data_IF_254058154077
#
_entry.id   IF_254058154077
#
_cell.length_a   1.000
_cell.length_b   1.000
_cell.length_c   1.000
_cell.angle_alpha   90.00
_cell.angle_beta   90.00
_cell.angle_gamma   90.00
#
_symmetry.space_group_name_H-M   'P 1'
#
loop_
_entity.id
_entity.type
_entity.pdbx_description
1 polymer ?
#
# COMPACT_ATOMS: atom_id res chain seq x y z
N UNK A 1 16.37 -17.80 8.54
CA UNK A 1 16.92 -17.34 6.85
C UNK A 1 16.75 -15.81 6.64
N UNK A 2 17.64 -14.88 6.67
CA UNK A 2 17.54 -13.88 6.68
C UNK A 2 17.80 -13.38 5.30
N UNK A 3 16.70 -13.11 4.68
CA UNK A 3 16.66 -12.65 3.38
C UNK A 3 17.57 -11.40 3.08
N UNK A 4 17.96 -10.79 2.77
CA UNK A 4 18.83 -9.86 1.95
C UNK A 4 17.81 -8.51 2.05
N UNK A 5 17.26 -7.51 2.85
CA UNK A 5 16.38 -6.33 2.46
C UNK A 5 16.47 -5.97 0.97
N UNK A 6 17.61 -5.80 0.93
CA UNK A 6 18.23 -5.23 -0.70
C UNK A 6 17.70 -6.44 -1.64
N UNK A 7 17.75 -7.62 -1.84
CA UNK A 7 16.94 -8.82 -2.64
C UNK A 7 15.90 -8.46 -2.69
N UNK A 8 15.17 -8.08 -1.63
CA UNK A 8 13.66 -7.91 -1.91
C UNK A 8 13.39 -7.06 -2.17
N UNK A 9 14.09 -5.97 -1.66
CA UNK A 9 13.81 -4.32 -2.88
C UNK A 9 13.86 -4.57 -4.30
N UNK A 10 15.17 -5.40 -4.59
CA UNK A 10 15.48 -5.64 -5.84
C UNK A 10 14.01 -7.01 -6.97
N UNK A 11 13.45 -7.36 -6.13
CA UNK A 11 12.52 -8.54 -6.42
C UNK A 11 11.23 -7.62 -6.40
N UNK A 12 10.76 -6.84 -6.02
CA UNK A 12 9.76 -6.04 -5.61
C UNK A 12 9.90 -4.99 -7.21
N UNK A 13 11.09 -4.33 -7.23
CA UNK A 13 11.58 -3.89 -8.20
C UNK A 13 10.90 -4.42 -9.37
N UNK A 14 11.49 -5.69 -9.95
CA UNK A 14 11.17 -6.60 -10.56
C UNK A 14 10.08 -7.15 -11.10
N UNK A 15 8.91 -7.52 -9.94
CA UNK A 15 7.53 -7.35 -10.10
C UNK A 15 6.79 -6.33 -10.63
N UNK A 16 7.30 -4.84 -10.09
CA UNK A 16 6.84 -3.78 -10.69
C UNK A 16 7.16 -3.72 -12.28
N UNK A 17 8.42 -4.22 -12.62
CA UNK A 17 9.05 -3.39 -14.31
C UNK A 17 8.12 -4.85 -15.41
N UNK A 18 8.70 -6.55 -14.23
CA UNK A 18 8.47 -7.39 -15.39
C UNK A 18 7.67 -8.17 -15.22
N UNK A 19 7.29 -7.98 -14.18
CA UNK A 19 6.34 -8.97 -13.68
C UNK A 19 4.49 -8.92 -13.99
N UNK A 20 3.93 -9.91 -13.36
CA UNK A 20 2.23 -9.90 -13.53
C UNK A 20 1.64 -8.82 -12.54
N UNK A 21 1.95 -8.33 -11.50
CA UNK A 21 2.03 -7.99 -9.71
C UNK A 21 0.81 -8.88 -9.17
N UNK A 22 1.56 -10.01 -9.50
CA UNK A 22 0.39 -11.21 -8.70
C UNK A 22 1.98 -12.05 -7.46
N UNK A 23 1.80 -11.31 -6.84
CA UNK A 23 2.66 -11.91 -5.75
C UNK A 23 2.34 -13.25 -4.92
N UNK A 24 3.34 -13.67 -4.59
CA UNK A 24 2.62 -14.99 -3.82
C UNK A 24 2.95 -14.30 -2.20
N UNK A 25 1.83 -15.68 -1.12
CA UNK A 25 2.22 -15.51 -0.21
C UNK A 25 3.68 -15.00 0.60
N UNK A 26 4.63 -15.99 0.32
CA UNK A 26 5.29 -16.11 0.74
C UNK A 26 6.53 -14.65 0.40
N UNK A 27 6.36 -14.49 -0.90
CA UNK A 27 6.78 -12.96 -1.48
C UNK A 27 5.87 -12.05 -0.52
N UNK A 28 4.77 -11.78 -0.19
CA UNK A 28 4.01 -10.50 0.55
C UNK A 28 4.55 -10.64 1.84
N UNK A 29 5.09 -11.84 2.55
CA UNK A 29 5.66 -11.71 4.15
C UNK A 29 6.66 -11.30 4.13
N UNK A 30 7.57 -11.58 3.28
CA UNK A 30 9.14 -11.24 3.01
C UNK A 30 9.50 -9.51 2.55
N UNK A 31 8.18 -8.60 2.30
CA UNK A 31 8.10 -7.19 1.88
C UNK A 31 7.22 -6.82 3.71
N UNK A 32 6.72 -7.71 4.38
CA UNK A 32 6.40 -7.18 5.35
C UNK A 32 7.08 -6.21 6.44
N UNK A 33 8.65 -6.85 6.61
CA UNK A 33 9.87 -6.29 7.44
C UNK A 33 10.25 -4.73 7.44
N UNK A 34 9.70 -4.77 5.56
CA UNK A 34 10.20 -3.41 4.97
C UNK A 34 9.08 -2.66 5.27
N UNK A 35 8.15 -2.86 5.23
CA UNK A 35 6.94 -1.85 5.18
C UNK A 35 7.05 -1.31 6.61
N UNK A 36 7.24 -2.14 8.10
CA UNK A 36 7.43 -1.56 9.43
C UNK A 36 8.92 -0.82 9.65
N UNK A 37 9.34 -0.64 8.56
CA UNK A 37 10.99 -0.06 8.91
C UNK A 37 10.72 1.28 7.92
N UNK A 38 10.93 2.24 9.05
CA UNK A 38 10.74 3.57 8.53
C UNK A 38 12.32 4.31 7.75
N UNK A 39 13.67 3.61 7.58
CA UNK A 39 14.30 3.50 6.64
C UNK A 39 14.46 3.45 5.36
N UNK A 40 13.28 2.35 5.04
CA UNK A 40 13.12 1.79 3.69
C UNK A 40 11.67 2.64 3.37
N UNK A 41 10.77 3.53 4.30
CA UNK A 41 9.57 4.18 3.87
C UNK A 41 9.66 4.94 2.44
N UNK A 42 11.00 5.97 2.38
CA UNK A 42 10.98 6.68 0.95
C UNK A 42 11.53 5.98 0.23
N UNK A 43 12.04 5.02 0.03
CA UNK A 43 12.12 3.84 -0.90
C UNK A 43 10.99 2.99 -1.48
N UNK A 44 10.00 2.79 -0.18
CA UNK A 44 9.55 2.00 -0.83
C UNK A 44 8.23 2.84 -1.61
N UNK A 45 8.10 4.56 -1.46
CA UNK A 45 7.13 5.61 -2.29
C UNK A 45 8.25 5.47 -3.46
N UNK A 46 9.42 5.86 -3.82
CA UNK A 46 10.20 6.32 -4.93
C UNK A 46 10.50 5.01 -5.84
N UNK A 47 10.03 3.47 -5.64
CA UNK A 47 10.05 2.22 -6.00
C UNK A 47 9.44 2.23 -7.37
N UNK A 48 7.99 2.91 -7.07
CA UNK A 48 7.30 2.50 -8.32
C UNK A 48 7.34 3.82 -9.28
N UNK A 49 8.52 4.17 -9.47
CA UNK A 49 8.69 5.98 -10.69
C UNK A 49 8.54 5.41 -11.81
N UNK A 50 7.02 6.24 -12.25
CA UNK A 50 7.16 6.24 -13.83
C UNK A 50 5.94 5.39 -13.84
N UNK A 51 5.59 4.54 -12.87
CA UNK A 51 4.53 3.25 -12.80
C UNK A 51 3.57 2.94 -11.48
N UNK A 52 2.81 4.16 -11.42
CA UNK A 52 1.80 4.29 -10.29
C UNK A 52 0.70 3.14 -9.94
N UNK A 53 -0.15 2.58 -11.00
CA UNK A 53 -1.09 1.99 -11.03
C UNK A 53 -0.31 0.89 -11.06
N UNK A 54 0.78 0.10 -11.69
CA UNK A 54 1.19 -0.69 -11.17
C UNK A 54 1.81 -1.18 -10.05
N UNK A 55 2.26 -0.84 -9.32
CA UNK A 55 2.31 -0.49 -7.83
C UNK A 55 1.33 -0.11 -6.71
N UNK A 56 -0.17 0.37 -7.58
CA UNK A 56 -0.91 0.01 -6.51
C UNK A 56 -1.68 -1.22 -6.18
N UNK A 57 -1.46 -1.92 -7.62
CA UNK A 57 -1.91 -3.38 -7.64
C UNK A 57 -1.47 -4.33 -7.23
N UNK A 58 -0.16 -4.16 -7.18
CA UNK A 58 0.76 -4.83 -6.51
C UNK A 58 1.03 -4.74 -4.88
N UNK A 59 0.59 -3.70 -4.55
CA UNK A 59 0.88 -3.18 -2.78
C UNK A 59 -0.79 -3.57 -2.49
N UNK A 60 -1.70 -3.44 -3.28
CA UNK A 60 -3.19 -4.18 -2.72
C UNK A 60 -2.97 -5.45 -2.70
N UNK A 61 -2.25 -5.78 -3.25
CA UNK A 61 -2.28 -7.56 -3.65
C UNK A 61 -1.24 -8.38 -2.43
N UNK A 62 -0.23 -7.46 -2.35
CA UNK A 62 0.59 -7.69 -0.89
C UNK A 62 -0.41 -7.74 0.02
N UNK A 63 -1.09 -6.68 0.38
CA UNK A 63 -1.93 -5.72 1.46
C UNK A 63 -2.90 -7.51 1.75
N UNK A 64 -3.19 -8.09 0.62
CA UNK A 64 -4.38 -8.84 0.70
C UNK A 64 -3.64 -10.31 1.27
N UNK A 65 -2.72 -10.48 1.37
CA UNK A 65 -2.11 -11.86 2.32
C UNK A 65 -0.85 -11.17 3.69
N UNK A 66 -1.12 -10.15 3.65
CA UNK A 66 -0.74 -9.59 5.06
C UNK A 66 -1.98 -9.25 5.94
N UNK A 67 -1.69 -9.36 7.47
CA UNK A 67 -2.38 -8.80 8.52
C UNK A 67 -1.66 -7.51 9.19
N UNK A 68 -2.73 -6.94 10.34
CA UNK A 68 -2.80 -6.00 11.34
C UNK A 68 -1.74 -4.72 10.81
N UNK A 69 -0.62 -4.36 11.09
CA UNK A 69 0.36 -3.00 10.68
C UNK A 69 0.82 -3.17 9.19
N UNK A 70 1.16 -4.07 9.37
CA UNK A 70 2.06 -5.06 7.61
C UNK A 70 0.66 -4.64 6.57
N UNK A 71 -0.57 -5.35 6.61
CA UNK A 71 -1.34 -4.52 5.79
C UNK A 71 -1.72 -3.26 5.98
N UNK A 72 -1.83 -2.57 6.58
CA UNK A 72 -1.93 -1.24 6.82
C UNK A 72 -1.27 -0.51 6.58
N UNK A 73 0.26 -0.65 6.16
CA UNK A 73 1.22 -0.30 5.51
C UNK A 73 0.99 -0.15 3.86
N UNK A 74 0.98 -1.52 3.48
CA UNK A 74 0.96 -1.98 2.06
C UNK A 74 -0.16 -1.44 1.31
N UNK A 75 -1.52 -1.40 2.40
CA UNK A 75 -2.76 -0.44 1.38
C UNK A 75 -2.86 0.91 1.48
N UNK A 76 -2.06 1.42 2.36
CA UNK A 76 -1.47 2.57 2.50
C UNK A 76 -0.74 3.51 1.54
N UNK A 77 0.35 2.56 1.35
CA UNK A 77 1.61 3.09 -0.19
C UNK A 77 0.32 2.64 -1.52
N UNK A 78 -0.70 1.48 -1.47
CA UNK A 78 -1.27 1.14 -2.76
C UNK A 78 -2.38 2.61 -3.11
N UNK A 79 -2.66 2.98 -2.16
CA UNK A 79 -4.09 4.09 -2.27
C UNK A 79 -3.02 5.23 -2.50
N UNK A 80 -1.77 5.73 -2.20
CA UNK A 80 -0.96 6.66 -2.57
C UNK A 80 -0.36 6.56 -3.79
N UNK A 81 -0.37 5.42 -4.13
CA UNK A 81 0.14 4.95 -5.82
C UNK A 81 -1.15 5.18 -6.73
N UNK A 82 -2.44 4.86 -6.24
CA UNK A 82 -3.76 4.82 -7.02
C UNK A 82 -4.23 5.94 -7.49
N UNK A 83 -3.89 7.23 -6.77
CA UNK A 83 -3.86 8.64 -6.60
C UNK A 83 -2.97 9.40 -7.30
N UNK A 84 -1.40 8.77 -7.37
CA UNK A 84 -0.61 9.01 -7.73
C UNK A 84 -0.76 9.36 -9.87
N UNK A 85 -1.77 7.79 -9.74
CA UNK A 85 -1.95 6.82 -11.03
C UNK A 85 -3.16 7.64 -11.76
N UNK A 86 -3.67 8.73 -10.92
CA UNK A 86 -4.85 9.77 -11.49
C UNK A 86 -6.29 8.78 -11.10
N UNK A 87 -6.33 7.69 -10.25
CA UNK A 87 -6.91 6.98 -9.76
C UNK A 87 -8.08 7.33 -8.40
N UNK A 88 -8.38 8.24 -7.96
CA UNK A 88 -9.48 8.64 -6.57
C UNK A 88 -9.83 7.60 -6.12
N UNK A 89 -11.11 6.85 -7.35
CA UNK A 89 -12.16 5.85 -6.76
C UNK A 89 -11.30 4.92 -5.98
N UNK A 90 -10.33 4.05 -6.80
CA UNK A 90 -9.75 3.24 -6.15
C UNK A 90 -8.64 3.64 -4.50
N UNK A 91 -8.27 5.17 -4.95
CA UNK A 91 -7.29 5.69 -3.47
C UNK A 91 -8.20 5.46 -2.33
N UNK A 92 -9.70 5.94 -2.20
CA UNK A 92 -10.69 5.62 -1.67
C UNK A 92 -10.93 4.29 -1.17
N UNK A 93 -11.01 3.79 -2.20
CA UNK A 93 -11.58 2.21 -1.86
C UNK A 93 -10.40 1.31 -0.69
N UNK A 94 -9.37 1.97 -0.97
CA UNK A 94 -8.18 1.09 -0.61
C UNK A 94 -7.95 2.09 1.14
N UNK A 95 -8.40 3.33 1.17
CA UNK A 95 -8.66 3.97 2.51
C UNK A 95 -9.43 3.57 3.32
N UNK A 96 -10.80 2.95 2.78
CA UNK A 96 -11.71 2.48 3.59
C UNK A 96 -11.53 1.09 3.77
N UNK A 97 -10.58 0.04 3.39
CA UNK A 97 -9.96 -1.14 3.61
C UNK A 97 -8.81 -0.76 4.62
N UNK A 98 -7.98 0.31 4.68
CA UNK A 98 -7.10 0.13 5.74
C UNK A 98 -7.55 0.49 6.97
N UNK A 99 -9.18 1.39 7.07
CA UNK A 99 -9.72 1.92 8.14
C UNK A 99 -10.71 0.74 8.67
N UNK A 100 -11.02 0.00 8.15
CA UNK A 100 -11.49 -1.16 8.78
C UNK A 100 -11.06 -2.15 9.58
N UNK A 101 -9.20 -2.64 8.91
CA UNK A 101 -8.28 -2.99 9.27
C UNK A 101 -7.74 -2.39 10.43
N UNK A 102 -7.96 -1.21 10.50
CA UNK A 102 -7.54 -0.16 11.65
C UNK A 102 -8.18 -0.35 12.87
N UNK A 103 -9.72 -0.22 12.72
CA UNK A 103 -10.65 -0.92 13.76
C UNK A 103 -10.54 -2.07 14.30
N UNK A 104 -10.18 -3.28 13.24
CA UNK A 104 -10.03 -4.25 13.50
C UNK A 104 -8.91 -5.10 14.70
N UNK A 105 -8.09 -4.11 14.09
CA UNK A 105 -6.62 -4.51 15.02
C UNK A 105 -6.44 -3.11 15.96
N UNK A 106 -7.03 -2.42 16.03
CA UNK A 106 -6.57 -1.66 17.05
C UNK A 106 -5.42 -0.80 17.11
N UNK A 107 -5.36 -0.69 15.83
CA UNK A 107 -3.82 -0.04 15.37
C UNK A 107 -3.79 1.50 15.09
N UNK A 108 -3.19 2.20 15.12
CA UNK A 108 -3.29 3.81 14.46
C UNK A 108 -3.13 3.93 12.99
N UNK A 109 -4.27 4.93 12.83
CA UNK A 109 -4.32 5.39 11.65
C UNK A 109 -3.26 5.75 10.93
N UNK A 110 -2.63 5.52 9.78
CA UNK A 110 -1.56 5.90 9.06
C UNK A 110 -1.66 7.62 8.79
N UNK A 111 -0.80 8.45 9.51
CA UNK A 111 -0.98 9.98 9.05
C UNK A 111 -1.47 10.25 7.36
N UNK A 112 -1.00 9.51 6.40
CA UNK A 112 -1.10 9.66 5.16
C UNK A 112 -2.58 9.31 4.93
N UNK A 113 -2.96 8.47 5.57
CA UNK A 113 -4.73 8.77 5.48
C UNK A 113 -5.06 9.61 5.33
N UNK A 114 -5.23 10.40 6.52
CA UNK A 114 -5.68 11.57 7.06
C UNK A 114 -5.46 12.54 5.65
N UNK A 115 -4.30 12.65 5.23
CA UNK A 115 -3.55 13.39 4.00
C UNK A 115 -4.35 13.35 2.87
N UNK A 116 -4.37 11.55 2.36
CA UNK A 116 -5.34 11.20 1.22
C UNK A 116 -6.84 11.85 1.66
N UNK A 117 -7.40 11.83 2.13
CA UNK A 117 -8.68 12.71 2.91
C UNK A 117 -8.58 13.90 2.60
N UNK A 118 -7.59 14.44 2.25
CA UNK A 118 -7.96 16.07 1.84
C UNK A 118 -7.87 16.34 0.80
N UNK A 119 -7.76 15.26 -0.31
CA UNK A 119 -7.92 15.03 -1.82
C UNK A 119 -9.22 15.14 -1.93
N UNK A 120 -9.75 16.59 -3.16
CA UNK A 120 -11.17 16.09 -3.22
C UNK A 120 -11.89 15.22 -4.20
N UNK A 121 -10.88 14.51 -4.94
CA UNK A 121 -11.32 13.63 -5.99
C UNK A 121 -11.57 12.36 -5.17
N UNK A 122 -10.54 12.12 -4.06
CA UNK A 122 -10.51 11.01 -3.14
C UNK A 122 -11.99 11.39 -2.29
N UNK A 123 -12.32 12.71 -1.81
CA UNK A 123 -13.52 12.59 -0.94
C UNK A 123 -14.66 12.25 -1.72
N UNK A 124 -14.77 12.97 -3.11
CA UNK A 124 -16.24 12.63 -3.23
C UNK A 124 -16.56 11.12 -3.55
N UNK A 125 -15.38 10.10 -3.59
CA UNK A 125 -15.83 8.86 -3.78
C UNK A 125 -15.98 8.15 -2.82
N UNK A 126 -15.10 8.83 -1.13
CA UNK A 126 -15.26 8.34 -0.17
C UNK A 126 -16.97 8.16 0.50
N UNK A 127 -17.04 6.88 1.14
CA UNK A 127 -18.68 6.38 2.03
C UNK A 127 -19.48 7.87 2.49
N UNK A 128 -19.96 8.44 2.62
CA UNK A 128 -20.37 10.03 3.51
C UNK A 128 -20.74 8.90 3.99
N UNK A 129 -20.06 9.39 5.13
CA UNK A 129 -20.80 9.20 7.10
C UNK A 129 -22.28 9.56 7.17
N UNK A 130 -23.02 8.49 7.14
CA UNK A 130 -24.52 8.24 7.48
C UNK A 130 -24.52 8.99 8.73
N UNK A 131 -25.24 10.34 8.83
CA UNK A 131 -25.20 11.00 10.28
C UNK A 131 -26.25 9.70 11.12
#
# INVERSE_FOLDING_TARGET
MCYNRIAILADLHTELVNGNCNPSRGFAELTAPLLLDDTFKTLLYKIADRRPLRAALLWSRIGDHLSGQARIQALTLAAVFALKGGNPGISATLITRVEVEVRRHHNPTPAMIDILKLDQGVRDHLPHAVA
#
